data_IF_662529503351
#
_entry.id   IF_662529503351
#
_cell.length_a   1.000
_cell.length_b   1.000
_cell.length_c   1.000
_cell.angle_alpha   90.00
_cell.angle_beta   90.00
_cell.angle_gamma   90.00
#
_symmetry.space_group_name_H-M   'P 1'
#
loop_
_entity.id
_entity.type
_entity.pdbx_description
1 polymer ?
#
# COMPACT_ATOMS: atom_id res chain seq x y z
N UNK A 1 17.70 51.00 1.21
CA UNK A 1 16.31 50.94 0.93
C UNK A 1 15.88 51.37 -0.51
N UNK A 2 15.83 50.46 -1.42
CA UNK A 2 14.70 50.64 -2.79
C UNK A 2 14.27 49.74 -2.92
N UNK A 3 13.09 49.95 -3.36
CA UNK A 3 11.73 48.75 -3.50
C UNK A 3 11.55 48.30 -5.02
N UNK A 4 10.61 47.03 -4.51
CA UNK A 4 10.34 46.54 -5.98
C UNK A 4 10.44 45.62 -6.82
N UNK A 5 10.58 44.51 -6.96
CA UNK A 5 10.36 43.76 -8.02
C UNK A 5 9.16 43.94 -8.66
N UNK A 6 8.75 44.26 -9.60
CA UNK A 6 7.59 44.12 -10.62
C UNK A 6 7.50 42.53 -11.30
N UNK A 7 6.32 41.82 -10.61
CA UNK A 7 6.30 40.46 -11.55
C UNK A 7 4.86 40.64 -12.09
N UNK A 8 4.45 40.27 -13.31
CA UNK A 8 3.34 39.61 -13.89
C UNK A 8 2.84 40.74 -15.09
N UNK A 9 2.66 40.10 -16.15
CA UNK A 9 2.28 38.89 -16.73
C UNK A 9 2.26 38.71 -17.97
N UNK A 10 2.08 37.69 -18.62
CA UNK A 10 1.53 37.04 -19.70
C UNK A 10 1.39 35.60 -19.78
N UNK A 11 -0.23 35.76 -20.32
CA UNK A 11 -0.99 34.63 -20.33
C UNK A 11 -0.57 33.54 -21.45
N UNK A 12 -0.97 32.14 -21.17
CA UNK A 12 -0.70 30.94 -21.52
C UNK A 12 -2.08 30.91 -21.97
N UNK A 13 -2.34 30.98 -23.25
CA UNK A 13 -3.41 30.34 -23.83
C UNK A 13 -3.58 28.92 -24.21
N UNK A 14 -4.78 28.65 -23.78
CA UNK A 14 -5.04 26.70 -23.54
C UNK A 14 -6.41 27.19 -24.30
N UNK A 15 -6.10 26.16 -25.56
CA UNK A 15 -7.60 26.22 -26.25
C UNK A 15 -7.78 24.50 -25.66
N UNK A 16 -8.92 24.80 -25.04
CA UNK A 16 -9.97 23.11 -25.27
C UNK A 16 -10.88 22.88 -26.37
N UNK A 17 -9.98 22.18 -26.96
CA UNK A 17 -10.71 20.93 -28.03
C UNK A 17 -11.94 20.31 -26.66
N UNK A 18 -13.22 20.59 -27.42
CA UNK A 18 -14.47 20.06 -27.05
C UNK A 18 -14.83 18.60 -27.83
N UNK A 19 -14.14 17.47 -27.16
CA UNK A 19 -14.65 15.95 -27.44
C UNK A 19 -15.69 15.68 -26.85
N UNK A 20 -17.04 15.39 -27.51
CA UNK A 20 -18.03 14.70 -27.33
C UNK A 20 -17.90 13.38 -27.11
N UNK A 21 -17.97 12.82 -26.61
CA UNK A 21 -17.70 11.14 -25.63
C UNK A 21 -18.90 10.91 -25.75
N UNK A 22 -20.18 9.98 -26.66
CA UNK A 22 -21.53 10.05 -26.25
C UNK A 22 -21.78 9.12 -25.10
N UNK A 23 -22.49 10.02 -24.78
CA UNK A 23 -23.08 8.77 -23.07
C UNK A 23 -23.64 7.54 -23.65
N UNK A 24 -23.58 6.10 -23.29
CA UNK A 24 -24.37 5.21 -23.79
C UNK A 24 -24.94 4.66 -22.16
N UNK A 25 -25.92 4.71 -21.84
CA UNK A 25 -26.01 4.86 -20.26
C UNK A 25 -27.19 2.59 -20.65
N UNK A 26 -25.72 1.78 -20.13
CA UNK A 26 -26.14 0.82 -19.78
C UNK A 26 -26.11 0.70 -18.54
N UNK A 27 -26.99 0.36 -17.51
CA UNK A 27 -27.48 0.51 -16.37
C UNK A 27 -27.04 -0.97 -16.14
N UNK A 28 -26.18 -0.73 -14.62
CA UNK A 28 -26.39 -2.38 -14.40
C UNK A 28 -26.37 -2.30 -12.75
N UNK A 29 -28.01 -2.06 -12.32
CA UNK A 29 -27.52 -2.01 -11.13
C UNK A 29 -27.34 -3.60 -10.22
N UNK A 30 -25.77 -3.60 -9.67
CA UNK A 30 -26.28 -4.44 -8.93
C UNK A 30 -26.84 -4.37 -7.10
N UNK A 31 -27.77 -4.53 -7.44
CA UNK A 31 -28.28 -5.47 -5.98
C UNK A 31 -28.09 -6.44 -5.21
N UNK A 32 -27.31 -5.95 -4.10
CA UNK A 32 -26.75 -7.20 -3.28
C UNK A 32 -25.83 -7.24 -2.42
N UNK A 33 -25.50 -7.09 -1.12
CA UNK A 33 -25.13 -7.34 -0.08
C UNK A 33 -24.75 -5.86 0.73
N UNK A 34 -25.16 -6.02 1.94
CA UNK A 34 -24.71 -5.25 2.88
C UNK A 34 -23.34 -5.35 3.03
N UNK A 35 -22.45 -4.52 2.60
CA UNK A 35 -20.94 -4.22 2.59
C UNK A 35 -20.93 -4.70 4.42
N UNK A 36 -20.66 -5.77 4.35
CA UNK A 36 -19.84 -6.76 5.52
C UNK A 36 -18.47 -5.65 5.77
N UNK A 37 -18.06 -5.35 6.89
CA UNK A 37 -16.91 -4.20 6.78
C UNK A 37 -16.00 -5.26 6.62
N UNK A 38 -15.11 -5.29 5.36
CA UNK A 38 -13.93 -6.16 5.09
C UNK A 38 -13.05 -5.04 5.75
N UNK A 39 -12.88 -6.15 7.22
CA UNK A 39 -11.63 -5.43 7.17
C UNK A 39 -10.48 -6.06 6.97
N UNK A 40 -10.39 -4.89 5.69
CA UNK A 40 -8.46 -5.32 4.88
C UNK A 40 -7.54 -5.21 5.73
N UNK A 41 -7.74 -5.64 6.84
CA UNK A 41 -6.11 -6.22 6.94
C UNK A 41 -4.70 -6.17 6.17
N UNK A 42 -4.09 -5.46 6.13
CA UNK A 42 -2.55 -5.44 5.34
C UNK A 42 -1.84 -7.05 5.56
N UNK A 43 -2.05 -7.65 4.46
CA UNK A 43 -1.17 -9.33 4.71
C UNK A 43 -0.31 -8.81 3.54
N UNK A 44 1.01 -9.84 4.02
CA UNK A 44 2.29 -10.10 3.53
C UNK A 44 2.53 -11.46 3.73
N UNK A 45 3.15 -12.27 3.04
CA UNK A 45 3.81 -13.22 2.62
C UNK A 45 5.11 -13.60 2.99
N UNK A 46 5.55 -14.23 4.11
CA UNK A 46 6.66 -14.46 4.78
C UNK A 46 7.77 -15.34 3.78
N UNK A 47 8.62 -14.72 2.89
CA UNK A 47 9.22 -16.04 2.21
C UNK A 47 10.27 -17.06 2.76
N UNK A 48 10.90 -16.66 3.88
CA UNK A 48 11.95 -17.27 4.99
C UNK A 48 13.18 -16.15 4.40
N UNK A 49 13.32 -15.84 3.60
CA UNK A 49 14.28 -15.48 3.44
C UNK A 49 15.07 -14.09 4.46
N UNK A 50 16.75 -13.68 4.66
CA UNK A 50 16.61 -12.57 5.43
C UNK A 50 16.47 -11.13 4.99
N UNK A 51 16.16 -11.57 3.46
CA UNK A 51 15.95 -9.79 2.90
C UNK A 51 14.20 -9.29 3.05
N UNK A 52 13.68 -10.65 3.30
CA UNK A 52 12.27 -10.59 3.47
C UNK A 52 12.05 -10.21 5.00
N UNK A 53 12.69 -11.08 5.85
CA UNK A 53 12.76 -10.51 7.37
C UNK A 53 12.95 -9.25 7.48
N UNK A 54 14.13 -8.30 6.57
CA UNK A 54 14.33 -7.30 7.15
C UNK A 54 13.68 -6.39 6.57
N UNK A 55 13.00 -6.71 6.02
CA UNK A 55 11.76 -5.84 5.00
C UNK A 55 10.03 -6.06 6.05
N UNK A 56 10.28 -6.81 6.88
CA UNK A 56 9.08 -6.98 8.05
C UNK A 56 9.44 -6.42 8.86
N UNK A 57 11.38 -6.66 9.17
CA UNK A 57 11.25 -5.53 10.73
C UNK A 57 11.35 -4.19 10.69
N UNK A 58 11.32 -3.37 9.07
CA UNK A 58 10.96 -2.35 8.72
C UNK A 58 9.52 -1.73 8.88
N UNK A 59 8.49 -3.02 8.60
CA UNK A 59 7.06 -2.59 8.65
C UNK A 59 6.62 -3.06 10.22
N UNK A 60 7.57 -3.74 10.89
CA UNK A 60 7.06 -3.95 12.16
C UNK A 60 7.59 -2.69 13.56
N UNK A 61 8.42 -2.39 12.77
CA UNK A 61 8.81 -0.91 13.51
C UNK A 61 7.97 0.36 12.82
N UNK A 62 6.81 0.19 12.24
CA UNK A 62 5.94 1.08 11.58
C UNK A 62 6.18 2.03 10.62
N UNK A 63 6.92 1.41 9.55
CA UNK A 63 7.78 1.78 8.29
C UNK A 63 6.85 1.13 7.56
N UNK A 64 7.08 1.44 6.22
CA UNK A 64 5.80 1.05 5.19
C UNK A 64 6.78 0.15 4.92
N UNK A 65 5.76 -1.21 4.35
CA UNK A 65 6.42 -2.60 4.06
C UNK A 65 6.38 -2.60 2.68
N UNK A 66 7.80 -2.89 1.98
CA UNK A 66 8.44 -3.06 0.28
C UNK A 66 8.76 -4.59 0.30
N UNK A 67 8.06 -5.07 -0.94
CA UNK A 67 8.66 -6.58 -0.91
C UNK A 67 9.75 -6.62 -1.88
N UNK A 68 10.57 -7.42 -1.05
CA UNK A 68 12.37 -7.14 -1.25
C UNK A 68 11.85 -7.93 -3.43
N UNK A 69 12.77 -7.29 -3.96
CA UNK A 69 13.16 -7.66 -5.44
C UNK A 69 13.72 -8.55 -5.59
N UNK A 70 14.75 -9.13 -5.09
CA UNK A 70 15.86 -9.78 -5.05
C UNK A 70 15.61 -10.82 -3.46
N UNK A 71 15.66 -11.92 -3.04
CA UNK A 71 15.28 -12.77 -1.91
C UNK A 71 16.80 -13.72 -1.71
N UNK A 72 16.94 -13.98 -1.31
CA UNK A 72 18.08 -14.62 0.01
C UNK A 72 17.28 -16.20 0.17
N UNK A 73 17.94 -17.22 0.04
CA UNK A 73 17.26 -18.80 0.04
C UNK A 73 18.11 -19.25 1.62
N UNK A 74 17.73 -18.62 2.59
CA UNK A 74 18.50 -18.62 3.81
C UNK A 74 17.89 -19.37 4.62
N UNK A 75 16.17 -19.07 4.36
CA UNK A 75 15.42 -20.28 5.51
C UNK A 75 15.14 -19.50 6.76
N UNK A 76 15.14 -18.62 6.75
CA UNK A 76 14.93 -17.78 8.62
C UNK A 76 13.86 -18.12 8.86
N UNK A 77 13.93 -18.05 10.24
CA UNK A 77 12.79 -17.93 11.14
C UNK A 77 12.67 -16.52 11.36
N UNK A 78 11.42 -15.69 11.21
CA UNK A 78 11.02 -14.55 11.88
C UNK A 78 10.08 -14.35 13.40
N UNK A 79 10.88 -13.81 14.40
CA UNK A 79 9.80 -13.41 15.38
C UNK A 79 9.06 -12.25 15.05
N UNK A 80 7.28 -12.80 15.20
CA UNK A 80 6.36 -11.58 14.67
C UNK A 80 5.94 -10.95 16.12
N UNK A 81 5.51 -11.89 17.26
CA UNK A 81 5.33 -10.95 18.33
C UNK A 81 5.67 -11.76 19.75
N UNK A 82 6.43 -11.67 20.98
CA UNK A 82 5.99 -12.82 22.04
C UNK A 82 6.44 -13.92 21.64
N UNK A 83 5.06 -14.55 21.25
CA UNK A 83 4.87 -15.47 21.16
C UNK A 83 3.96 -16.74 19.75
N UNK A 84 4.52 -15.92 18.60
CA UNK A 84 4.24 -16.00 17.25
C UNK A 84 6.26 -15.78 16.48
N UNK A 85 6.43 -16.98 15.99
CA UNK A 85 7.71 -17.35 14.99
C UNK A 85 7.09 -18.01 13.77
N UNK A 86 6.84 -16.81 12.34
CA UNK A 86 6.65 -17.11 11.12
C UNK A 86 7.82 -17.70 10.28
N UNK A 87 7.33 -19.24 9.39
CA UNK A 87 8.31 -19.80 9.06
C UNK A 87 8.28 -19.01 7.24
N UNK A 88 8.85 -19.64 6.32
CA UNK A 88 9.08 -19.50 5.10
C UNK A 88 7.43 -20.17 4.65
N UNK A 89 6.36 -19.23 4.19
CA UNK A 89 5.52 -19.48 3.33
C UNK A 89 4.73 -18.52 4.38
N UNK A 90 4.54 -18.43 5.26
CA UNK A 90 3.57 -18.16 6.55
C UNK A 90 2.92 -16.33 5.83
N UNK A 91 2.13 -16.49 6.24
CA UNK A 91 1.13 -14.77 5.94
C UNK A 91 1.25 -14.24 7.37
N UNK A 92 1.32 -12.93 7.30
CA UNK A 92 1.81 -12.59 8.49
C UNK A 92 1.29 -11.36 8.07
N UNK A 93 -0.13 -10.79 9.16
CA UNK A 93 -0.97 -9.16 8.90
C UNK A 93 -0.73 -8.53 10.51
N UNK A 94 -1.26 -7.50 9.95
CA UNK A 94 -1.72 -6.15 10.70
C UNK A 94 -3.11 -6.05 11.16
N UNK A 95 -3.31 -6.07 12.41
CA UNK A 95 -4.76 -5.64 12.93
C UNK A 95 -4.95 -4.46 12.92
N UNK A 96 -6.04 -3.75 13.28
CA UNK A 96 -6.77 -3.00 13.80
C UNK A 96 -5.86 -2.14 14.34
N UNK A 97 -5.06 -2.66 16.01
CA UNK A 97 -4.52 -2.37 16.76
C UNK A 97 -2.93 -2.19 16.28
N UNK A 98 -2.55 -2.55 15.49
CA UNK A 98 -1.24 -2.38 14.44
C UNK A 98 -0.40 -3.09 15.27
N UNK A 99 -1.00 -4.49 15.57
CA UNK A 99 -0.15 -5.97 16.24
C UNK A 99 -0.45 -6.73 15.23
N UNK A 100 1.04 -7.57 15.09
CA UNK A 100 1.14 -8.90 14.06
C UNK A 100 1.32 -10.02 13.98
N UNK A 101 0.47 -10.69 13.59
CA UNK A 101 0.22 -11.70 13.67
C UNK A 101 0.18 -13.07 12.75
N UNK A 102 0.43 -14.51 12.78
CA UNK A 102 0.57 -15.44 11.78
C UNK A 102 -0.53 -15.83 11.92
N UNK A 103 -0.83 -16.10 10.35
CA UNK A 103 -2.02 -16.64 9.64
C UNK A 103 -1.59 -18.42 9.25
#
# INVERSE_FOLDING_TARGET
MKFSRSFAAFAIGAATVLGAVAASPAVAQAIGCPFAPVHKYEEHRFSGSSTSADAFKVWFNGGVYIEPIVETLDLVELQVNDTQVAHAGDIIYKDEDGKFWVK
#
